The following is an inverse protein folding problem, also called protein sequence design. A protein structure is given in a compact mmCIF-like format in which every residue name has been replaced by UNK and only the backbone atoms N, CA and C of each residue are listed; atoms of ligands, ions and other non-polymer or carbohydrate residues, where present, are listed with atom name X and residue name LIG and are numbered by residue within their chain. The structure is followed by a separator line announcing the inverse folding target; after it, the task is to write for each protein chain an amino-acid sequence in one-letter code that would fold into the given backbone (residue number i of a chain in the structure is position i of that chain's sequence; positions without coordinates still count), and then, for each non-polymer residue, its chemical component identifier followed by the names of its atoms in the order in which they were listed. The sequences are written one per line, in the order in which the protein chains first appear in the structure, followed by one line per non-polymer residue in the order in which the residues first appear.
data_IF_893321415819
#
_entry.id   IF_893321415819
#
_cell.length_a   1.000
_cell.length_b   1.000
_cell.length_c   1.000
_cell.angle_alpha   90.00
_cell.angle_beta   90.00
_cell.angle_gamma   90.00
#
_symmetry.space_group_name_H-M   'P 1'
#
loop_
_entity.id
_entity.type
_entity.pdbx_description
1 polymer ?
#
# COMPACT_ATOMS: atom_id res chain seq x y z
N UNK A 1 35.87 -19.62 -21.87
CA UNK A 1 35.80 -18.51 -21.82
C UNK A 1 34.04 -18.30 -22.65
N UNK A 2 33.81 -18.96 -23.76
CA UNK A 2 32.41 -18.64 -24.31
C UNK A 2 31.28 -18.62 -23.43
N UNK A 3 31.24 -20.30 -22.47
CA UNK A 3 29.99 -19.75 -21.34
C UNK A 3 30.08 -19.35 -20.72
N UNK A 4 31.00 -18.20 -20.02
CA UNK A 4 31.00 -16.71 -19.08
C UNK A 4 29.92 -15.87 -19.96
N UNK A 5 30.28 -15.65 -21.15
CA UNK A 5 29.87 -14.23 -21.53
C UNK A 5 28.14 -15.23 -21.95
N UNK A 6 27.99 -16.45 -22.20
CA UNK A 6 26.38 -17.12 -22.53
C UNK A 6 25.81 -16.38 -21.03
N UNK A 7 26.38 -17.16 -19.91
CA UNK A 7 25.70 -16.70 -18.72
C UNK A 7 25.58 -15.15 -18.54
N UNK A 8 26.90 -14.37 -18.84
CA UNK A 8 26.33 -12.89 -18.58
C UNK A 8 25.64 -11.99 -19.42
N UNK A 9 25.47 -12.68 -20.54
CA UNK A 9 24.20 -12.22 -21.62
C UNK A 9 22.71 -12.66 -21.33
N UNK A 10 22.61 -13.94 -20.84
CA UNK A 10 21.40 -14.00 -19.81
C UNK A 10 21.21 -13.11 -18.81
N UNK A 11 22.28 -13.46 -17.88
CA UNK A 11 21.82 -12.17 -16.57
C UNK A 11 21.56 -10.78 -17.13
N UNK A 12 22.22 -10.29 -17.97
CA UNK A 12 21.74 -8.90 -18.55
C UNK A 12 20.62 -8.85 -19.26
N UNK A 13 20.11 -9.71 -19.88
CA UNK A 13 19.18 -9.86 -20.44
C UNK A 13 17.42 -10.37 -19.67
N UNK A 14 17.26 -11.17 -18.60
CA UNK A 14 16.91 -11.73 -17.73
C UNK A 14 16.33 -10.62 -16.68
N UNK A 15 17.54 -9.87 -16.13
CA UNK A 15 17.43 -9.22 -14.73
C UNK A 15 16.57 -8.02 -15.68
N UNK A 16 16.49 -6.86 -16.44
CA UNK A 16 15.46 -6.06 -16.31
C UNK A 16 14.23 -6.35 -16.38
N UNK A 17 13.67 -7.31 -17.18
CA UNK A 17 12.49 -7.61 -17.41
C UNK A 17 12.17 -7.97 -16.03
N UNK A 18 13.10 -8.83 -15.08
CA UNK A 18 12.47 -9.15 -13.85
C UNK A 18 11.96 -7.65 -12.72
N UNK A 19 12.77 -6.53 -13.14
CA UNK A 19 12.83 -5.40 -12.07
C UNK A 19 11.79 -4.09 -13.15
N UNK A 20 11.16 -4.68 -14.47
CA UNK A 20 10.16 -3.87 -14.75
C UNK A 20 8.85 -4.57 -14.26
N UNK A 21 8.73 -5.69 -14.16
CA UNK A 21 7.44 -6.38 -14.11
C UNK A 21 7.38 -5.70 -12.59
N UNK A 22 8.10 -5.78 -11.80
CA UNK A 22 7.40 -4.94 -10.30
C UNK A 22 6.80 -3.69 -10.22
N UNK A 23 8.01 -2.91 -11.07
CA UNK A 23 7.45 -1.42 -10.72
C UNK A 23 6.12 -0.95 -11.74
N UNK A 24 5.54 -1.54 -12.33
CA UNK A 24 4.25 -1.44 -12.93
C UNK A 24 2.59 -2.39 -12.30
N UNK A 25 2.75 -2.63 -11.45
CA UNK A 25 1.96 -3.49 -10.50
C UNK A 25 0.82 -2.23 -10.19
N UNK A 26 -0.42 -2.48 -11.24
CA UNK A 26 -1.60 -1.66 -10.79
C UNK A 26 -1.83 -1.63 -9.41
N UNK A 27 -1.66 -2.71 -8.41
CA UNK A 27 -1.86 -2.63 -7.02
C UNK A 27 -0.75 -2.20 -6.09
N UNK A 28 0.05 -1.87 -6.59
CA UNK A 28 1.26 -0.58 -6.17
C UNK A 28 0.70 0.32 -6.00
N UNK A 29 0.75 1.20 -5.13
CA UNK A 29 0.70 2.34 -4.38
C UNK A 29 1.65 3.09 -4.15
N UNK A 30 2.54 3.72 -4.87
CA UNK A 30 3.88 4.41 -4.55
C UNK A 30 4.03 6.10 -4.68
N UNK A 31 4.36 6.16 -3.33
CA UNK A 31 5.01 7.93 -3.28
C UNK A 31 6.35 7.86 -2.09
N UNK A 32 6.67 9.03 -2.58
CA UNK A 32 8.00 9.48 -2.07
C UNK A 32 7.95 11.03 -1.64
N UNK A 33 8.76 11.18 -0.37
CA UNK A 33 9.30 12.32 0.00
C UNK A 33 8.18 12.76 1.56
N UNK A 34 8.75 13.90 1.48
CA UNK A 34 8.28 14.93 2.80
C UNK A 34 7.40 16.09 1.91
N UNK A 35 6.16 15.85 2.03
CA UNK A 35 5.20 16.99 1.89
C UNK A 35 4.37 17.81 3.30
N UNK A 36 4.81 18.57 3.64
CA UNK A 36 3.98 19.50 4.38
C UNK A 36 2.33 19.43 4.30
N UNK A 37 2.03 18.49 3.16
CA UNK A 37 0.50 19.10 2.78
C UNK A 37 0.10 17.83 2.33
N UNK A 38 -1.16 17.37 2.36
CA UNK A 38 -1.71 15.91 2.31
C UNK A 38 -1.66 15.20 1.07
N UNK A 39 -0.87 14.43 0.83
CA UNK A 39 -1.28 14.03 -0.66
C UNK A 39 -2.03 13.18 -0.80
N UNK A 40 -2.69 13.11 -1.99
CA UNK A 40 -4.03 11.89 -2.12
C UNK A 40 -3.27 11.23 -3.00
N UNK A 41 -3.59 9.51 -3.29
CA UNK A 41 -3.01 8.45 -4.01
C UNK A 41 -4.53 7.72 -4.16
N UNK A 42 -4.35 7.35 -5.69
CA UNK A 42 -5.69 6.05 -6.13
C UNK A 42 -4.72 4.92 -6.22
N UNK A 43 -6.03 4.07 -5.47
CA UNK A 43 -5.63 2.87 -5.79
C UNK A 43 -7.00 2.08 -6.60
N UNK A 44 -6.40 0.97 -7.33
CA UNK A 44 -7.30 0.62 -8.06
C UNK A 44 -7.78 -1.00 -7.24
N UNK A 45 -9.07 -0.36 -7.39
CA UNK A 45 -10.12 -1.27 -6.44
C UNK A 45 -10.17 -2.89 -7.56
N UNK A 46 -9.62 -2.96 -8.34
CA UNK A 46 -9.88 -4.46 -9.39
C UNK A 46 -8.48 -5.27 -8.50
N UNK A 47 -7.88 -4.64 -7.86
CA UNK A 47 -6.74 -5.63 -7.08
C UNK A 47 -7.55 -6.04 -5.56
N UNK A 48 -7.29 -7.62 -5.86
CA UNK A 48 -7.79 -8.29 -4.49
C UNK A 48 -6.72 -8.43 -3.65
N UNK A 49 -5.31 -7.81 -4.00
CA UNK A 49 -3.97 -7.56 -3.41
C UNK A 49 -4.07 -6.52 -3.59
N UNK A 50 -2.88 -5.96 -3.22
CA UNK A 50 -2.51 -4.45 -3.15
C UNK A 50 -1.56 -4.20 -1.88
N UNK A 51 -0.54 -2.98 -2.28
CA UNK A 51 0.31 -2.51 -0.91
C UNK A 51 0.27 -0.72 -1.38
N UNK A 52 0.41 -0.17 -0.40
CA UNK A 52 0.78 1.14 -0.67
C UNK A 52 2.79 1.25 0.00
N UNK A 53 3.32 1.69 -0.70
CA UNK A 53 4.90 1.90 -0.47
C UNK A 53 4.98 3.53 -0.35
N UNK A 54 5.50 4.40 0.38
CA UNK A 54 5.81 5.45 1.03
C UNK A 54 7.64 5.46 1.53
N UNK A 55 8.32 6.07 0.20
CA UNK A 55 9.62 6.19 0.63
C UNK A 55 9.81 7.45 1.47
N UNK A 56 10.92 7.51 2.10
CA UNK A 56 11.22 8.78 3.29
C UNK A 56 9.97 9.25 3.95
N UNK A 57 8.94 8.71 4.84
CA UNK A 57 7.35 9.20 4.82
C UNK A 57 7.73 10.36 6.15
N UNK A 58 6.97 11.41 6.03
CA UNK A 58 6.42 12.44 6.60
C UNK A 58 4.89 12.87 6.43
N UNK A 59 4.60 13.26 7.52
CA UNK A 59 3.16 13.75 7.11
C UNK A 59 2.18 13.74 6.89
N UNK A 60 1.22 13.37 5.91
CA UNK A 60 -0.06 12.42 5.76
C UNK A 60 -0.04 12.13 3.94
N UNK A 61 -0.82 10.88 4.23
CA UNK A 61 -1.05 10.49 2.57
C UNK A 61 -2.53 10.47 2.97
N UNK A 62 -3.11 10.32 1.81
CA UNK A 62 -4.96 9.62 1.86
C UNK A 62 -4.80 8.81 0.61
N UNK A 63 -5.45 7.47 0.49
CA UNK A 63 -5.35 6.63 -0.21
C UNK A 63 -6.74 6.72 -0.52
N UNK A 64 -7.11 6.54 -1.56
CA UNK A 64 -8.46 6.37 -2.38
C UNK A 64 -8.72 4.90 -3.19
N UNK A 65 -9.75 4.05 -2.73
CA UNK A 65 -9.98 3.42 -3.22
C UNK A 65 -11.86 3.26 -3.26
N UNK A 66 -11.61 3.54 -5.04
CA UNK A 66 -12.81 4.09 -5.48
C UNK A 66 -13.31 2.88 -6.74
N UNK A 67 -14.62 2.45 -6.02
CA UNK A 67 -15.69 1.54 -7.02
C UNK A 67 -16.02 1.74 -7.97
N UNK A 68 -16.08 1.36 -9.53
CA UNK A 68 -16.78 1.75 -10.89
C UNK A 68 -18.17 1.35 -10.67
N UNK A 69 -17.94 -0.20 -10.00
CA UNK A 69 -19.37 -1.14 -10.75
C UNK A 69 -20.06 -1.37 -9.27
N UNK A 70 -20.61 -0.25 -8.43
CA UNK A 70 -21.63 -0.36 -7.29
C UNK A 70 -21.60 -1.40 -6.48
N UNK A 71 -20.81 -1.96 -6.55
CA UNK A 71 -20.47 -3.58 -5.81
C UNK A 71 -19.74 -2.66 -4.39
N UNK A 72 -20.30 -3.69 -3.31
CA UNK A 72 -20.25 -3.58 -2.06
C UNK A 72 -18.73 -3.84 -2.00
N UNK A 73 -17.64 -3.50 -0.96
CA UNK A 73 -16.34 -4.06 -0.72
C UNK A 73 -15.57 -3.67 0.27
N UNK A 74 -14.79 -4.44 1.22
CA UNK A 74 -13.81 -3.93 2.05
C UNK A 74 -13.13 -3.65 1.56
N UNK A 75 -11.90 -2.73 2.53
CA UNK A 75 -10.42 -2.65 2.10
C UNK A 75 -9.83 -3.08 3.66
N UNK A 76 -8.88 -4.16 3.86
CA UNK A 76 -8.67 -4.59 5.37
C UNK A 76 -6.84 -4.58 4.81
N UNK A 77 -6.21 -3.60 5.64
CA UNK A 77 -5.06 -3.31 5.75
C UNK A 77 -4.33 -4.55 6.81
N UNK A 78 -3.48 -5.01 6.46
CA UNK A 78 -2.72 -5.99 7.49
C UNK A 78 -1.25 -5.55 7.80
N UNK A 79 -1.00 -6.21 8.36
CA UNK A 79 0.85 -6.27 8.83
C UNK A 79 1.78 -5.14 7.83
N UNK A 80 2.50 -3.95 8.31
CA UNK A 80 3.00 -2.88 7.73
C UNK A 80 4.34 -3.60 7.72
N UNK A 81 5.54 -3.29 6.32
CA UNK A 81 6.39 -4.34 6.33
C UNK A 81 7.37 -3.99 6.80
N UNK A 82 7.39 -2.35 7.43
CA UNK A 82 8.78 -1.74 7.63
C UNK A 82 8.62 -0.51 8.48
N UNK A 83 9.16 0.51 9.17
CA UNK A 83 9.65 2.07 9.43
C UNK A 83 8.93 2.55 10.13
N UNK A 84 7.51 2.77 10.61
CA UNK A 84 6.94 3.43 11.58
C UNK A 84 5.37 3.28 12.11
N UNK A 85 5.64 3.68 13.47
CA UNK A 85 3.79 3.64 14.17
C UNK A 85 2.82 4.78 12.76
N UNK A 86 1.94 3.87 11.70
CA UNK A 86 1.33 4.42 10.77
C UNK A 86 0.04 4.57 11.92
N UNK A 87 -0.46 6.10 11.73
CA UNK A 87 -1.98 6.09 12.32
C UNK A 87 -2.85 6.06 11.16
N UNK A 88 -3.32 4.81 10.98
CA UNK A 88 -4.86 4.84 10.22
C UNK A 88 -6.11 5.08 10.79
N UNK A 89 -6.47 6.30 9.79
CA UNK A 89 -8.00 7.41 9.89
C UNK A 89 -8.86 7.03 8.87
N UNK A 90 -9.71 6.39 9.36
CA UNK A 90 -11.16 6.00 8.69
C UNK A 90 -11.94 7.05 8.40
N UNK A 91 -11.91 7.74 6.82
CA UNK A 91 -12.50 9.10 6.85
C UNK A 91 -14.37 8.37 6.96
N UNK A 92 -14.64 7.23 6.58
CA UNK A 92 -15.92 6.99 6.95
C UNK A 92 -16.44 7.28 8.16
N UNK A 93 -15.99 6.67 9.25
CA UNK A 93 -16.20 6.58 10.44
C UNK A 93 -15.72 7.75 11.30
N UNK A 94 -14.92 8.42 10.65
CA UNK A 94 -13.99 9.22 11.75
C UNK A 94 -13.24 8.72 12.66
N UNK A 95 -12.93 7.29 13.03
CA UNK A 95 -12.28 6.80 13.71
C UNK A 95 -10.30 6.48 13.60
N UNK A 96 -10.11 6.81 14.26
CA UNK A 96 -8.74 6.71 14.58
C UNK A 96 -8.12 4.76 15.13
N UNK A 97 -7.32 4.61 14.34
CA UNK A 97 -6.85 3.15 14.94
C UNK A 97 -5.36 3.10 14.50
N UNK A 98 -4.84 2.35 15.48
CA UNK A 98 -2.71 2.34 15.25
C UNK A 98 -2.75 1.15 14.43
N UNK A 99 -1.61 1.20 13.34
CA UNK A 99 -1.42 0.24 12.54
C UNK A 99 -0.95 -1.53 13.56
N UNK A 100 -1.23 -2.24 13.54
CA UNK A 100 -1.05 -3.29 14.70
C UNK A 100 0.70 -3.71 14.05
N UNK A 101 1.22 -3.59 15.00
CA UNK A 101 3.46 -3.90 14.56
C UNK A 101 3.13 -5.07 14.15
N UNK A 102 4.41 -4.87 13.66
CA UNK A 102 4.94 -6.97 12.78
C UNK A 102 5.41 -7.58 14.08
N UNK A 103 5.08 -8.46 14.52
CA UNK A 103 5.24 -9.33 15.40
C UNK A 103 4.77 -8.73 16.71
N UNK A 104 3.31 -8.44 16.88
CA UNK A 104 2.72 -8.31 18.15
C UNK A 104 1.59 -9.61 17.37
N UNK A 105 1.41 -10.49 19.12
CA UNK A 105 0.46 -11.47 18.45
C UNK A 105 -0.93 -11.25 18.14
N UNK A 106 -0.91 -11.67 17.20
CA UNK A 106 -2.73 -11.49 16.51
C UNK A 106 -2.35 -11.06 15.62
N UNK A 107 -3.02 -11.26 14.07
CA UNK A 107 -2.82 -10.60 12.98
C UNK A 107 -4.06 -10.15 13.00
N UNK A 108 -3.67 -8.99 13.64
CA UNK A 108 -5.73 -8.08 13.54
C UNK A 108 -5.61 -7.15 12.68
N UNK A 109 -6.32 -7.63 11.55
CA UNK A 109 -6.49 -6.52 10.14
C UNK A 109 -7.63 -5.99 10.66
N UNK A 110 -6.93 -4.66 9.83
CA UNK A 110 -7.81 -3.37 10.61
C UNK A 110 -8.97 -3.30 9.24
N UNK A 111 -10.33 -3.38 9.38
CA UNK A 111 -10.97 -3.21 7.71
C UNK A 111 -11.99 -1.86 7.62
N UNK A 112 -12.27 -1.39 6.64
CA UNK A 112 -13.03 -0.42 6.72
C UNK A 112 -13.78 -0.65 5.34
N UNK A 113 -14.91 -0.14 5.54
CA UNK A 113 -16.50 -0.14 4.92
C UNK A 113 -16.81 1.18 3.84
N UNK A 114 -16.63 0.75 2.70
CA UNK A 114 -17.24 2.30 1.63
C UNK A 114 -18.35 3.13 1.96
N UNK A 115 -18.33 4.08 2.31
CA UNK A 115 -19.34 5.88 1.94
C UNK A 115 -18.79 5.89 0.55
N UNK A 116 -20.22 6.14 0.31
CA UNK A 116 -20.42 6.60 -1.31
C UNK A 116 -19.75 5.93 -2.24
N UNK A 117 -19.77 4.34 -1.99
CA UNK A 117 -19.03 4.13 -3.18
C UNK A 117 -17.01 4.03 -3.09
N UNK A 118 -16.62 4.54 -2.23
CA UNK A 118 -15.44 4.87 -1.77
C UNK A 118 -14.83 4.39 -0.32
N UNK A 119 -13.95 4.14 -0.40
CA UNK A 119 -12.96 4.02 0.47
C UNK A 119 -11.76 5.09 0.69
N UNK A 120 -11.77 5.69 2.22
CA UNK A 120 -10.59 7.11 2.14
C UNK A 120 -10.02 6.68 3.64
N UNK A 121 -8.67 5.99 2.84
CA UNK A 121 -7.79 5.97 3.93
C UNK A 121 -6.79 6.78 4.30
N UNK A 122 -6.60 7.79 5.61
CA UNK A 122 -5.49 8.18 5.74
C UNK A 122 -4.02 7.58 6.67
N UNK A 123 -3.34 7.43 6.10
CA UNK A 123 -2.16 7.49 6.70
C UNK A 123 -1.42 9.06 7.27
N UNK A 124 -0.71 8.04 8.71
CA UNK A 124 0.19 9.58 9.02
C UNK A 124 1.17 8.78 9.52
N UNK A 125 2.52 9.41 9.37
CA UNK A 125 3.56 9.04 9.45
C UNK A 125 4.45 10.50 10.84
N UNK A 126 4.80 9.60 11.50
CA UNK A 126 5.70 10.26 12.76
C UNK A 126 6.68 11.43 11.94
N UNK A 127 6.75 12.55 13.15
CA UNK A 127 7.82 13.83 12.52
C UNK A 127 8.91 13.15 12.05
N UNK A 128 9.28 11.95 13.06
CA UNK A 128 10.63 11.45 12.91
C UNK A 128 10.75 11.22 11.75
N UNK A 129 12.07 11.02 10.71
CA UNK A 129 12.16 10.51 9.49
C UNK A 129 12.63 9.42 9.47
N UNK A 130 12.13 8.21 8.61
CA UNK A 130 11.74 7.35 8.42
C UNK A 130 12.55 6.88 6.90
N UNK A 131 12.88 5.21 6.84
CA UNK A 131 13.50 5.10 5.49
C UNK A 131 12.29 4.61 4.42
N UNK A 132 11.47 4.04 4.53
CA UNK A 132 10.50 3.18 4.16
C UNK A 132 9.38 2.54 5.08
N UNK A 133 8.44 3.22 4.35
CA UNK A 133 7.32 2.53 5.30
C UNK A 133 6.57 1.64 4.19
N UNK A 134 5.71 0.36 4.49
CA UNK A 134 5.15 -0.20 3.60
C UNK A 134 3.76 -1.08 3.88
N UNK A 135 2.83 -0.87 3.66
CA UNK A 135 1.24 -1.40 4.03
C UNK A 135 0.90 -1.99 3.22
N UNK A 136 0.40 -3.50 3.03
CA UNK A 136 -0.38 -4.81 2.30
C UNK A 136 -1.86 -4.41 2.68
N UNK A 137 -2.50 -4.49 1.50
CA UNK A 137 -4.14 -4.19 1.80
C UNK A 137 -4.68 -5.47 1.18
N UNK A 138 -5.78 -5.72 1.43
CA UNK A 138 -6.97 -6.81 0.59
C UNK A 138 -8.21 -6.08 0.30
N UNK A 139 -8.55 -5.95 -0.78
CA UNK A 139 -10.12 -5.77 -1.19
C UNK A 139 -11.25 -6.85 -1.15
N UNK A 140 -12.14 -7.20 -0.57
CA UNK A 140 -13.12 -8.26 0.26
C UNK A 140 -13.84 -7.54 -0.33
N UNK A 141 -14.90 -8.42 -0.90
CA UNK A 141 -16.14 -8.64 -1.85
C UNK A 141 -16.79 -9.13 -0.41
N UNK A 142 -18.17 -8.41 -0.33
CA UNK A 142 -18.99 -8.95 0.70
C UNK A 142 -19.72 -10.19 0.01
N UNK A 143 -19.64 -11.03 0.48
CA UNK A 143 -20.44 -11.98 -0.18
C UNK A 143 -22.07 -11.76 0.76
N UNK A 144 -23.35 -11.33 -0.07
CA UNK A 144 -24.76 -11.17 0.31
C UNK A 144 -25.48 -12.35 0.60
#
# INVERSE_FOLDING_TARGET
MRHILYCMVIVVSVWPVLTAVRFDDPCEVFTVGVQNETTDLFANRSCGNGSVYWAYPRGSIRVHFISMDSEIFSICFSDWLIGSVLTFFDASTGKEHNMPHLGEKGHSEICTMPHQKEVVVRLQAPETLVYVAAVLYQTKRECS
#
